data_IF_321553040708
#
_entry.id   IF_321553040708
#
_cell.length_a   1.000
_cell.length_b   1.000
_cell.length_c   1.000
_cell.angle_alpha   90.00
_cell.angle_beta   90.00
_cell.angle_gamma   90.00
#
_symmetry.space_group_name_H-M   'P 1'
#
loop_
_entity.id
_entity.type
_entity.pdbx_description
1 polymer ?
#
# COMPACT_ATOMS: atom_id res chain seq x y z
N UNK A 1 21.38 6.34 11.05
CA UNK A 1 19.71 6.91 11.43
C UNK A 1 19.51 5.03 10.39
N UNK A 2 18.16 4.71 10.97
CA UNK A 2 17.29 4.09 10.00
C UNK A 2 17.03 4.38 9.13
N UNK A 3 16.47 3.62 8.37
CA UNK A 3 16.21 4.28 6.99
C UNK A 3 14.26 4.02 7.36
N UNK A 4 13.39 5.30 7.34
CA UNK A 4 11.78 4.68 7.10
C UNK A 4 11.78 3.52 6.08
N UNK A 5 10.40 2.87 6.75
CA UNK A 5 9.66 2.22 6.18
C UNK A 5 8.32 2.06 5.61
N UNK A 6 8.01 1.87 4.88
CA UNK A 6 6.27 2.39 4.49
C UNK A 6 6.09 1.48 3.37
N UNK A 7 4.68 0.63 4.01
CA UNK A 7 3.60 0.18 3.01
C UNK A 7 2.92 0.99 2.86
N UNK A 8 2.47 1.19 1.28
CA UNK A 8 1.40 1.50 1.06
C UNK A 8 0.06 0.92 0.53
N UNK A 9 -1.22 0.73 0.73
CA UNK A 9 -2.21 0.47 0.59
C UNK A 9 -3.24 0.92 -0.60
N UNK A 10 -4.14 0.41 -1.41
CA UNK A 10 -4.53 0.16 -2.24
C UNK A 10 -5.43 2.12 -2.17
N UNK A 11 -5.98 2.02 -1.04
CA UNK A 11 -6.02 3.64 -0.79
C UNK A 11 -5.16 4.76 -1.30
N UNK A 12 -4.12 4.83 -0.47
CA UNK A 12 -2.79 5.60 -0.82
C UNK A 12 -2.11 5.61 -1.97
N UNK A 13 -2.25 4.54 -2.96
CA UNK A 13 -1.98 4.30 -4.01
C UNK A 13 -2.90 4.98 -5.28
N UNK A 14 -4.02 4.92 -5.08
CA UNK A 14 -5.33 5.37 -5.19
C UNK A 14 -5.27 6.95 -5.52
N UNK A 15 -5.02 7.67 -4.58
CA UNK A 15 -4.99 8.90 -3.79
C UNK A 15 -3.69 9.97 -4.42
N UNK A 16 -2.60 9.13 -4.60
CA UNK A 16 -1.39 9.20 -5.74
C UNK A 16 -2.23 9.39 -7.07
N UNK A 17 -2.23 8.30 -7.95
CA UNK A 17 -2.58 8.38 -8.83
C UNK A 17 -3.88 9.56 -9.31
N UNK A 18 -4.07 9.71 -8.70
CA UNK A 18 -5.57 10.98 -8.41
C UNK A 18 -5.66 11.98 -8.06
N UNK A 19 -4.10 12.07 -7.80
CA UNK A 19 -3.78 13.81 -7.64
C UNK A 19 -4.80 14.11 -6.29
N UNK A 20 -5.04 13.39 -5.09
CA UNK A 20 -6.24 13.59 -4.17
C UNK A 20 -5.16 14.50 -2.96
N UNK A 21 -5.73 14.89 -2.56
CA UNK A 21 -5.22 16.05 -1.26
C UNK A 21 -4.23 14.77 -0.56
N UNK A 22 -4.53 13.61 -0.08
CA UNK A 22 -3.85 12.89 0.46
C UNK A 22 -2.41 12.33 -0.13
N UNK A 23 -2.65 12.39 -1.67
CA UNK A 23 -1.66 11.83 -2.50
C UNK A 23 -0.45 12.76 -2.12
N UNK A 24 -0.19 13.90 -1.67
CA UNK A 24 0.94 14.40 -1.76
C UNK A 24 1.45 14.14 -0.44
N UNK A 25 1.33 13.41 0.31
CA UNK A 25 2.14 13.09 1.65
C UNK A 25 2.68 11.61 1.05
N UNK A 26 2.21 11.10 -0.04
CA UNK A 26 2.46 9.57 -0.63
C UNK A 26 3.85 10.69 -1.81
N UNK A 27 3.33 11.02 -2.35
CA UNK A 27 4.31 11.62 -3.36
C UNK A 27 5.61 12.08 -2.87
N UNK A 28 5.82 12.68 -1.37
CA UNK A 28 7.07 12.92 -0.72
C UNK A 28 7.87 11.55 -0.32
N UNK A 29 7.08 10.82 0.00
CA UNK A 29 7.69 9.48 0.62
C UNK A 29 7.95 8.88 -0.92
N UNK A 30 7.18 8.69 -2.12
CA UNK A 30 8.04 8.51 -2.99
C UNK A 30 9.20 9.33 -3.66
N UNK A 31 9.47 10.30 -3.43
CA UNK A 31 10.25 11.24 -3.70
C UNK A 31 11.74 10.87 -2.58
N UNK A 32 11.35 11.19 -1.33
CA UNK A 32 12.26 10.56 -0.32
C UNK A 32 12.97 8.86 -0.80
N UNK A 33 12.28 7.77 -1.26
CA UNK A 33 12.86 6.49 -1.73
C UNK A 33 13.38 6.63 -3.08
N UNK A 34 13.05 7.52 -3.57
CA UNK A 34 14.54 7.56 -5.20
C UNK A 34 15.01 8.06 -5.01
N UNK A 35 15.62 8.87 -3.57
CA UNK A 35 16.80 9.22 -2.95
C UNK A 35 17.61 8.63 -2.28
N UNK A 36 16.96 7.96 -2.10
CA UNK A 36 16.93 6.42 -1.14
C UNK A 36 17.30 6.80 0.59
N UNK A 37 16.47 7.69 0.87
CA UNK A 37 16.26 8.38 2.54
C UNK A 37 15.56 7.18 2.88
N UNK A 38 14.07 6.90 2.06
CA UNK A 38 13.36 6.04 2.43
C UNK A 38 13.05 4.62 1.79
N UNK A 39 12.03 3.28 2.52
CA UNK A 39 12.04 2.44 1.00
C UNK A 39 10.17 2.42 1.44
N UNK A 40 9.62 2.10 0.09
CA UNK A 40 8.56 2.03 0.00
C UNK A 40 8.09 0.89 -0.77
N UNK A 41 7.23 -0.36 -0.11
CA UNK A 41 6.64 -1.64 -0.22
C UNK A 41 4.90 -1.21 -0.45
N UNK A 42 5.03 -2.80 -1.36
CA UNK A 42 3.46 -2.87 -1.98
C UNK A 42 2.89 -4.22 -2.16
N UNK A 43 2.31 -4.28 -1.20
CA UNK A 43 1.39 -5.48 -2.30
C UNK A 43 0.92 -5.98 -3.31
N UNK A 44 1.57 -6.90 -3.96
CA UNK A 44 0.73 -7.10 -5.31
C UNK A 44 -0.90 -7.60 -5.07
N UNK A 45 -1.53 -8.10 -4.16
CA UNK A 45 -2.93 -8.21 -3.57
C UNK A 45 -3.05 -6.70 -3.54
N UNK A 46 -3.45 -5.61 -2.97
CA UNK A 46 -3.27 -4.53 -3.28
C UNK A 46 -3.23 -3.86 -4.27
N UNK A 47 -2.15 -4.20 -5.05
CA UNK A 47 -1.90 -3.80 -6.98
C UNK A 47 -3.34 -4.42 -7.29
N UNK A 48 -3.91 -5.61 -7.12
CA UNK A 48 -5.14 -5.84 -8.05
C UNK A 48 -6.49 -5.31 -7.78
N UNK A 49 -6.75 -4.40 -6.40
CA UNK A 49 -7.78 -3.62 -6.20
C UNK A 49 -7.45 -2.17 -6.82
N UNK A 50 -6.24 -1.82 -6.87
CA UNK A 50 -5.66 -0.54 -7.75
C UNK A 50 -6.28 -1.06 -9.17
N UNK A 51 -5.69 -1.68 -9.48
CA UNK A 51 -6.36 -2.26 -11.44
C UNK A 51 -7.68 -2.05 -11.50
N UNK A 52 -8.61 -3.01 -10.87
CA UNK A 52 -9.63 -3.19 -11.14
C UNK A 52 -10.48 -1.81 -10.86
N UNK A 53 -10.07 -0.41 -9.98
CA UNK A 53 -10.39 0.50 -9.53
C UNK A 53 -10.09 0.84 -10.68
N UNK A 54 -9.35 1.59 -11.17
CA UNK A 54 -8.79 1.89 -12.57
C UNK A 54 -9.47 1.15 -14.12
N UNK A 55 -9.77 0.09 -13.84
CA UNK A 55 -10.47 -0.72 -15.12
C UNK A 55 -11.98 -0.15 -15.06
N UNK A 56 -12.57 0.15 -14.20
CA UNK A 56 -13.96 0.25 -13.75
C UNK A 56 -14.34 1.59 -13.78
N UNK A 57 -12.72 2.87 -13.92
CA UNK A 57 -13.27 4.13 -14.55
C UNK A 57 -12.65 4.22 -15.93
N UNK A 58 -11.38 4.15 -16.26
CA UNK A 58 -10.61 4.19 -17.40
C UNK A 58 -11.49 3.37 -18.70
N UNK A 59 -11.62 2.18 -18.26
CA UNK A 59 -11.29 0.89 -19.24
C UNK A 59 -9.46 0.49 -19.37
N UNK A 60 -9.39 -0.68 -19.86
CA UNK A 60 -8.27 -1.62 -20.11
C UNK A 60 -7.48 -1.06 -20.41
N UNK A 61 -7.43 -0.18 -21.72
CA UNK A 61 -6.42 0.29 -22.08
C UNK A 61 -5.95 1.35 -21.35
N UNK A 62 -6.85 2.71 -20.66
CA UNK A 62 -6.21 3.63 -19.47
C UNK A 62 -5.30 2.87 -18.80
N UNK A 63 -6.28 1.79 -17.94
CA UNK A 63 -4.80 1.09 -16.64
C UNK A 63 -3.91 0.35 -17.28
N UNK A 64 -3.88 0.26 -18.44
CA UNK A 64 -2.58 -0.45 -18.64
C UNK A 64 -1.25 0.61 -18.88
N UNK A 65 -1.66 1.91 -19.34
CA UNK A 65 -0.80 3.20 -19.28
C UNK A 65 -0.50 3.14 -17.96
N UNK A 66 -1.26 3.50 -17.22
CA UNK A 66 -1.35 4.09 -15.44
C UNK A 66 -0.55 3.00 -15.10
N UNK A 67 -0.56 1.54 -15.10
CA UNK A 67 0.50 0.77 -14.68
C UNK A 67 1.90 0.48 -15.04
N UNK A 68 1.76 0.75 -16.19
CA UNK A 68 3.22 1.23 -16.70
C UNK A 68 4.26 2.23 -16.02
N UNK A 69 3.22 3.28 -15.82
CA UNK A 69 4.11 4.21 -15.04
C UNK A 69 4.05 4.05 -13.21
N UNK A 70 3.14 3.12 -13.03
CA UNK A 70 3.29 2.54 -11.12
C UNK A 70 4.82 1.78 -10.84
N UNK A 71 4.68 0.97 -12.12
CA UNK A 71 5.58 -0.28 -12.16
C UNK A 71 7.39 0.43 -12.05
N UNK A 72 7.17 1.91 -12.80
CA UNK A 72 8.42 2.71 -12.68
C UNK A 72 8.71 3.80 -11.88
N UNK A 73 7.60 3.56 -10.38
CA UNK A 73 7.84 4.09 -9.37
C UNK A 73 8.95 3.55 -8.50
N UNK A 74 9.55 4.31 -7.33
CA UNK A 74 10.36 3.67 -6.14
C UNK A 74 9.75 2.79 -5.14
N UNK A 75 9.19 1.98 -5.60
CA UNK A 75 8.00 0.83 -4.95
C UNK A 75 8.88 -0.38 -5.10
N UNK A 76 8.99 -1.23 -4.29
CA UNK A 76 9.32 -2.64 -3.96
C UNK A 76 7.79 -3.51 -3.89
N UNK A 77 7.66 -3.91 -4.43
CA UNK A 77 6.70 -4.99 -4.84
C UNK A 77 7.55 -6.17 -4.75
N UNK A 78 6.57 -6.77 -3.11
CA UNK A 78 7.26 -7.81 -2.13
C UNK A 78 6.00 -8.81 -2.90
N UNK A 79 6.80 -10.13 -3.51
CA UNK A 79 5.54 -11.37 -3.53
C UNK A 79 5.04 -11.79 -2.78
N UNK A 80 4.15 -12.33 -2.84
CA UNK A 80 2.88 -12.95 -1.50
C UNK A 80 3.68 -14.23 -1.49
N UNK A 81 4.24 -14.76 -0.07
CA UNK A 81 4.65 -15.61 0.56
C UNK A 81 3.51 -16.57 1.44
N UNK A 82 3.83 -18.12 1.19
CA UNK A 82 2.69 -18.56 2.21
C UNK A 82 2.49 -17.79 3.40
N UNK A 83 3.46 -17.42 4.25
CA UNK A 83 3.35 -17.08 5.04
C UNK A 83 2.92 -15.78 5.68
N UNK A 84 2.91 -14.75 5.08
CA UNK A 84 2.08 -13.63 4.55
C UNK A 84 0.80 -14.36 4.55
N UNK A 85 0.53 -15.10 3.30
CA UNK A 85 -1.14 -15.64 3.32
C UNK A 85 -2.15 -15.56 5.18
N UNK A 86 -0.73 -16.77 5.81
CA UNK A 86 -1.26 -17.22 6.69
C UNK A 86 -1.57 -16.21 7.82
N UNK A 87 -0.39 -15.62 7.83
CA UNK A 87 -0.64 -13.74 8.35
C UNK A 87 -1.87 -12.98 8.01
N UNK A 88 -1.81 -12.85 6.92
CA UNK A 88 -3.23 -11.60 6.45
C UNK A 88 -4.72 -12.19 7.22
N UNK A 89 -4.52 -14.30 7.12
CA UNK A 89 -5.97 -14.44 7.22
C UNK A 89 -6.21 -14.64 8.89
N UNK A 90 -4.79 -14.51 9.63
CA UNK A 90 -5.01 -14.54 11.51
C UNK A 90 -5.66 -13.21 11.26
N UNK A 91 -4.73 -12.06 10.69
CA UNK A 91 -5.13 -10.65 10.94
C UNK A 91 -6.57 -10.09 10.80
N UNK A 92 -7.14 -11.08 9.51
CA UNK A 92 -9.28 -10.82 8.73
C UNK A 92 -9.75 -11.41 10.33
N UNK A 93 -8.93 -12.44 10.67
CA UNK A 93 -10.11 -12.97 11.82
C UNK A 93 -10.38 -12.51 12.92
N UNK A 94 -9.11 -11.57 13.38
CA UNK A 94 -9.35 -10.81 14.71
C UNK A 94 -9.15 -9.77 14.44
N UNK A 95 -9.24 -8.93 13.22
CA UNK A 95 -9.60 -7.76 13.06
C UNK A 95 -10.85 -7.52 11.39
N UNK A 96 -11.82 -6.72 11.49
CA UNK A 96 -12.88 -6.51 11.02
C UNK A 96 -12.06 -5.10 9.72
N UNK A 97 -11.10 -5.97 8.96
CA UNK A 97 -10.37 -5.02 7.43
C UNK A 97 -10.81 -6.11 6.47
N UNK A 98 -10.68 -5.36 5.39
CA UNK A 98 -11.06 -5.87 3.87
C UNK A 98 -9.47 -6.66 3.95
N UNK A 99 -10.23 -7.61 3.14
CA UNK A 99 -8.67 -8.90 3.33
C UNK A 99 -8.06 -8.81 2.28
N UNK A 100 -7.55 -7.82 1.37
CA UNK A 100 -6.44 -7.18 0.89
C UNK A 100 -5.55 -6.17 1.60
N UNK A 101 -6.40 -5.33 3.14
CA UNK A 101 -5.71 -4.52 3.65
C UNK A 101 -5.09 -5.37 4.70
N UNK A 102 -5.53 -6.52 5.10
CA UNK A 102 -5.37 -7.84 5.69
C UNK A 102 -3.36 -8.24 5.29
N UNK A 103 -3.17 -7.72 3.95
CA UNK A 103 -1.40 -7.87 3.41
C UNK A 103 -1.02 -6.67 3.71
N UNK A 104 -1.66 -5.62 3.55
CA UNK A 104 -0.98 -4.19 3.81
C UNK A 104 -0.50 -4.76 5.38
N UNK A 105 -0.93 -4.63 5.90
CA UNK A 105 -0.82 -5.02 7.42
C UNK A 105 0.22 -6.01 7.88
N UNK A 106 0.20 -7.69 7.14
CA UNK A 106 0.83 -8.41 7.40
C UNK A 106 2.43 -7.71 6.87
N UNK A 107 2.14 -7.60 5.39
CA UNK A 107 3.34 -6.52 5.08
C UNK A 107 4.26 -5.86 5.58
N UNK A 108 3.48 -5.15 6.26
CA UNK A 108 3.93 -3.97 7.52
C UNK A 108 4.71 -4.61 8.57
N UNK A 109 4.08 -5.71 9.47
CA UNK A 109 4.89 -6.22 10.50
C UNK A 109 5.91 -7.05 9.86
N UNK A 110 5.97 -7.50 8.51
CA UNK A 110 7.22 -8.26 8.34
C UNK A 110 8.10 -7.60 7.69
N UNK A 111 7.94 -6.20 7.51
CA UNK A 111 9.46 -5.83 7.43
C UNK A 111 9.31 -4.31 8.32
N UNK A 112 9.11 -4.45 9.40
CA UNK A 112 9.20 -3.47 10.73
C UNK A 112 8.32 -2.07 9.66
N UNK A 113 7.68 -1.53 9.03
CA UNK A 113 7.29 -0.77 8.17
C UNK A 113 5.57 -0.20 8.61
N UNK A 114 5.87 0.86 8.34
CA UNK A 114 4.31 2.05 8.84
C UNK A 114 3.42 2.19 7.62
N UNK A 115 2.00 2.06 7.96
CA UNK A 115 1.30 1.68 6.76
C UNK A 115 0.79 3.18 6.73
N UNK A 116 0.84 3.26 5.39
CA UNK A 116 0.23 4.55 4.60
C UNK A 116 -1.11 4.52 4.16
N UNK A 117 -2.17 5.11 4.91
CA UNK A 117 -3.78 5.05 4.16
C UNK A 117 -4.53 5.65 4.92
N UNK A 118 -5.68 6.35 4.37
CA UNK A 118 -6.63 6.96 4.65
C UNK A 118 -7.99 6.37 4.85
N UNK A 119 -7.79 4.79 5.20
CA UNK A 119 -9.09 4.05 5.59
C UNK A 119 -9.52 3.60 7.02
N UNK A 120 -10.24 4.46 7.36
CA UNK A 120 -10.72 4.22 8.94
C UNK A 120 -10.81 3.22 9.57
N UNK A 121 -10.88 2.20 8.48
CA UNK A 121 -11.27 0.39 9.28
C UNK A 121 -9.76 0.21 9.22
N UNK A 122 -8.80 0.67 9.34
CA UNK A 122 -7.14 1.09 9.73
C UNK A 122 -6.92 0.94 11.09
N UNK A 123 -7.76 2.40 12.11
CA UNK A 123 -7.55 2.28 13.54
C UNK A 123 -7.91 1.23 14.19
N UNK A 124 -8.36 0.35 14.00
CA UNK A 124 -8.68 -1.23 14.94
C UNK A 124 -7.23 -2.16 14.56
N UNK A 125 -5.92 -1.59 13.85
CA UNK A 125 -4.80 -1.99 13.59
C UNK A 125 -3.54 -0.99 13.73
N UNK A 126 -4.05 -0.40 14.76
CA UNK A 126 -3.05 0.61 15.16
C UNK A 126 -2.38 0.52 16.17
N UNK A 127 -2.88 -0.76 17.06
CA UNK A 127 -1.86 -1.60 17.97
C UNK A 127 -1.57 -2.13 17.48
N UNK A 128 -1.26 -3.30 16.50
CA UNK A 128 -0.13 -4.25 15.56
C UNK A 128 0.92 -3.23 15.08
N UNK A 129 0.23 -2.09 14.04
CA UNK A 129 0.99 -1.36 13.31
C UNK A 129 1.31 -0.01 13.32
N UNK A 130 2.42 0.48 12.97
CA UNK A 130 2.45 2.25 13.12
C UNK A 130 1.27 2.51 11.79
N UNK A 131 1.19 4.03 11.68
CA UNK A 131 0.41 4.41 10.68
C UNK A 131 0.33 5.53 10.46
N UNK A 132 0.63 5.71 8.90
CA UNK A 132 0.30 7.55 8.91
C UNK A 132 -0.96 7.73 7.39
N UNK A 133 -1.87 8.50 9.05
CA UNK A 133 -3.08 8.72 8.23
C UNK A 133 -2.89 9.64 7.03
N UNK A 134 -3.31 9.45 5.57
CA UNK A 134 -3.56 10.25 4.67
C UNK A 134 -4.52 11.65 4.84
#
# INVERSE_FOLDING_TARGET
MRKGRYVLDSYALLAYLQAERGGAKVRDLLREARKGATEVFFSPINLGEVVYVMERRLGREGTLEILDGVLKLPIRFVEVSLERVLSAAHIKACYAVAYADAFAIALAEEFEATVVTGDPEFRQVETLVDILWL
#
